data_IF_001778309064
#
_entry.id   IF_001778309064
#
_cell.length_a   1.000
_cell.length_b   1.000
_cell.length_c   1.000
_cell.angle_alpha   90.00
_cell.angle_beta   90.00
_cell.angle_gamma   90.00
#
_symmetry.space_group_name_H-M   'P 1'
#
loop_
_entity.id
_entity.type
_entity.pdbx_description
1 polymer ?
#
# COMPACT_ATOMS: atom_id res chain seq x y z
N UNK A 1 -3.20 -4.30 -3.28
CA UNK A 1 -3.61 -2.92 -2.25
C UNK A 1 -2.49 -2.14 -1.52
N UNK A 2 -2.18 -0.98 -1.56
CA UNK A 2 -1.63 -0.57 -0.05
C UNK A 2 -2.44 -0.53 0.90
N UNK A 3 -1.27 -0.80 2.19
CA UNK A 3 -1.98 -0.50 3.64
C UNK A 3 -2.45 0.67 3.76
N UNK A 4 -3.94 0.41 3.81
CA UNK A 4 -4.85 1.23 4.52
C UNK A 4 -4.63 2.01 5.81
N UNK A 5 -4.54 3.12 6.30
CA UNK A 5 -5.01 4.07 7.39
C UNK A 5 -6.04 4.70 7.47
N UNK A 6 -6.65 5.20 8.60
CA UNK A 6 -7.58 5.90 8.86
C UNK A 6 -7.46 6.80 9.76
N UNK A 7 -7.57 8.23 10.08
CA UNK A 7 -7.66 8.79 11.10
C UNK A 7 -9.20 9.56 11.35
N UNK A 8 -9.38 8.45 12.74
CA UNK A 8 -10.78 8.55 13.19
C UNK A 8 -11.41 9.73 13.99
N UNK A 9 -10.45 10.58 13.88
CA UNK A 9 -10.86 11.74 14.91
C UNK A 9 -11.10 13.12 13.67
N UNK A 10 -10.96 12.68 12.12
CA UNK A 10 -11.23 13.36 11.24
C UNK A 10 -12.56 13.15 10.93
N UNK A 11 -13.63 13.84 10.98
CA UNK A 11 -15.18 13.62 10.77
C UNK A 11 -15.45 14.10 9.10
N UNK A 12 -14.99 13.06 8.26
CA UNK A 12 -15.38 13.33 6.51
C UNK A 12 -16.97 13.34 6.44
N UNK A 13 -17.73 13.29 7.09
CA UNK A 13 -19.45 13.34 6.80
C UNK A 13 -19.44 14.80 6.81
N UNK A 14 -18.70 15.82 7.45
CA UNK A 14 -18.67 17.25 7.61
C UNK A 14 -17.51 18.15 6.44
N UNK A 15 -16.68 17.20 5.57
CA UNK A 15 -15.59 17.29 4.59
C UNK A 15 -16.78 17.54 3.43
N UNK A 16 -16.79 18.78 2.91
CA UNK A 16 -17.04 19.12 1.41
C UNK A 16 -16.33 18.84 0.37
N UNK A 17 -16.46 18.33 -0.87
CA UNK A 17 -15.36 17.65 -1.92
C UNK A 17 -15.85 19.18 -3.40
N UNK A 18 -16.32 19.60 -2.89
CA UNK A 18 -16.98 21.14 -4.03
C UNK A 18 -15.42 22.12 -3.74
N UNK A 19 -15.42 22.26 -5.07
CA UNK A 19 -13.80 22.85 -5.67
C UNK A 19 -14.05 23.79 -6.93
N UNK A 20 -15.51 24.43 -6.96
CA UNK A 20 -16.11 24.93 -8.08
C UNK A 20 -15.85 26.61 -8.17
N UNK A 21 -15.71 26.96 -6.33
CA UNK A 21 -15.58 28.58 -5.99
C UNK A 21 -14.48 28.81 -5.15
N UNK A 22 -14.35 29.85 -5.35
CA UNK A 22 -13.43 30.02 -3.96
C UNK A 22 -13.82 29.94 -2.75
N UNK A 23 -14.98 29.79 -2.56
CA UNK A 23 -15.60 29.32 -1.10
C UNK A 23 -15.86 28.18 -1.07
N UNK A 24 -15.91 27.36 -2.02
CA UNK A 24 -15.42 25.84 -1.85
C UNK A 24 -14.38 25.97 -1.43
N UNK A 25 -12.86 26.68 -1.94
CA UNK A 25 -11.86 25.63 -1.83
C UNK A 25 -11.44 26.72 -0.75
N UNK A 26 -11.75 27.70 -0.32
CA UNK A 26 -11.17 28.09 1.52
C UNK A 26 -12.41 27.48 2.57
N UNK A 27 -13.74 26.89 1.98
CA UNK A 27 -14.19 25.79 3.34
C UNK A 27 -13.31 24.33 3.27
N UNK A 28 -12.80 23.88 2.00
CA UNK A 28 -11.68 22.91 1.90
C UNK A 28 -9.94 23.17 2.94
N UNK A 29 -9.64 24.28 2.02
CA UNK A 29 -8.59 24.21 3.08
C UNK A 29 -8.18 24.76 4.86
N UNK A 30 -10.09 25.32 5.39
CA UNK A 30 -10.47 25.60 6.41
C UNK A 30 -10.57 24.25 7.24
N UNK A 31 -10.78 23.24 6.70
CA UNK A 31 -11.12 21.64 7.13
C UNK A 31 -10.17 21.24 7.05
N UNK A 32 -8.68 21.69 6.05
CA UNK A 32 -7.90 20.79 6.25
C UNK A 32 -6.66 21.18 7.24
N UNK A 33 -6.64 22.82 7.81
CA UNK A 33 -5.94 23.24 8.77
C UNK A 33 -6.78 22.57 10.07
N UNK A 34 -7.92 22.95 9.95
CA UNK A 34 -8.71 22.23 11.86
C UNK A 34 -8.15 21.16 12.05
N UNK A 35 -8.33 20.30 10.73
CA UNK A 35 -7.82 18.68 11.09
C UNK A 35 -6.62 18.23 11.05
N UNK A 36 -5.49 19.36 10.84
CA UNK A 36 -4.05 19.03 10.31
C UNK A 36 -3.79 18.31 9.37
N UNK A 37 -4.36 18.25 7.94
CA UNK A 37 -4.38 17.27 6.78
C UNK A 37 -3.24 17.81 5.81
N UNK A 38 -2.37 17.59 6.04
CA UNK A 38 -1.18 18.30 5.12
C UNK A 38 -0.87 16.91 3.52
N UNK A 39 -0.92 18.55 2.52
CA UNK A 39 -1.08 17.64 0.86
C UNK A 39 -2.19 16.51 0.87
N UNK A 40 -3.34 16.16 1.73
CA UNK A 40 -4.02 15.93 1.31
C UNK A 40 -4.51 14.28 2.26
N UNK A 41 -3.47 14.62 3.34
CA UNK A 41 -3.71 13.23 4.31
C UNK A 41 -3.42 13.54 5.47
N UNK A 42 -3.85 12.50 6.42
CA UNK A 42 -3.67 13.26 7.68
C UNK A 42 -2.18 12.72 8.51
N UNK A 43 -1.53 13.13 9.64
CA UNK A 43 -0.12 13.13 9.89
C UNK A 43 0.05 11.17 9.86
N UNK A 44 0.88 10.95 9.64
CA UNK A 44 0.99 9.34 9.93
C UNK A 44 0.69 8.70 11.36
N UNK A 45 0.81 9.22 12.40
CA UNK A 45 1.35 9.29 14.28
C UNK A 45 -0.41 9.15 14.14
N UNK A 46 -1.45 9.70 13.21
CA UNK A 46 -2.47 9.65 13.54
C UNK A 46 -3.46 8.59 12.68
N UNK A 47 -2.69 8.21 11.73
CA UNK A 47 -3.14 6.45 11.11
C UNK A 47 -3.35 5.56 12.19
N UNK A 48 -4.36 4.79 11.78
CA UNK A 48 -5.06 3.86 12.49
C UNK A 48 -4.81 2.17 11.75
N UNK A 49 -4.48 1.82 11.65
CA UNK A 49 -4.50 0.16 10.72
C UNK A 49 -5.97 0.42 10.38
N UNK A 50 -6.72 0.38 8.95
CA UNK A 50 -8.27 -0.79 8.84
C UNK A 50 -7.81 -0.92 7.13
N UNK A 51 -8.76 -2.16 7.39
CA UNK A 51 -8.96 -2.50 6.00
C UNK A 51 -9.88 -2.57 5.35
N UNK A 52 -9.63 -3.16 3.85
CA UNK A 52 -10.51 -2.12 2.92
C UNK A 52 -12.31 -3.22 3.03
N UNK A 53 -12.03 -3.95 3.90
CA UNK A 53 -13.67 -4.67 4.09
C UNK A 53 -13.72 -4.02 5.12
N UNK A 54 -13.10 -3.35 6.41
CA UNK A 54 -13.69 -2.77 7.54
C UNK A 54 -14.27 -1.60 6.64
N UNK A 55 -13.63 -0.62 5.69
CA UNK A 55 -13.74 0.43 5.13
C UNK A 55 -15.27 0.76 4.55
N UNK A 56 -14.89 -0.70 3.75
CA UNK A 56 -16.42 -1.09 2.86
C UNK A 56 -17.73 -1.04 3.54
N UNK A 57 -17.87 -1.81 5.21
CA UNK A 57 -18.65 -2.10 6.28
C UNK A 57 -19.02 -0.05 6.67
N UNK A 58 -18.02 0.44 6.56
CA UNK A 58 -18.35 1.98 7.07
C UNK A 58 -19.02 2.90 6.39
N UNK A 59 -18.83 2.38 5.16
CA UNK A 59 -19.54 2.90 3.77
C UNK A 59 -20.47 2.46 3.15
N UNK A 60 -21.36 1.37 4.00
CA UNK A 60 -22.20 0.56 3.49
C UNK A 60 -21.91 0.02 2.20
N UNK A 61 -21.04 -0.15 1.56
CA UNK A 61 -20.66 -0.64 0.28
C UNK A 61 -20.26 -2.28 0.57
N UNK A 62 -20.75 -3.18 -0.27
CA UNK A 62 -20.28 -4.80 -0.47
C UNK A 62 -19.03 -4.56 -0.92
N UNK A 63 -18.23 -5.62 0.03
CA UNK A 63 -17.01 -5.66 -0.11
C UNK A 63 -17.08 -6.86 -1.80
N UNK A 64 -16.19 -6.75 -2.42
CA UNK A 64 -16.00 -7.64 -3.51
C UNK A 64 -14.63 -7.49 -4.19
N UNK A 65 -14.02 -8.03 -5.26
CA UNK A 65 -12.62 -7.84 -5.11
C UNK A 65 -12.43 -7.05 -6.44
N UNK A 66 -13.40 -6.06 -6.61
CA UNK A 66 -13.40 -4.68 -7.20
C UNK A 66 -13.70 -3.33 -6.06
N UNK A 67 -13.83 -3.73 -4.61
CA UNK A 67 -13.43 -3.13 -3.66
C UNK A 67 -12.04 -1.93 -3.25
N UNK A 68 -11.67 -1.17 -4.42
CA UNK A 68 -10.04 -1.41 -4.34
C UNK A 68 -9.98 0.43 -4.09
N UNK A 69 -8.85 0.79 -4.04
CA UNK A 69 -9.07 2.74 -3.88
C UNK A 69 -8.92 3.40 -4.96
N UNK A 70 -9.92 3.14 -6.42
CA UNK A 70 -10.25 3.22 -7.15
C UNK A 70 -11.46 3.24 -6.72
N UNK A 71 -12.55 2.39 -6.25
CA UNK A 71 -13.48 2.23 -5.96
C UNK A 71 -13.92 3.01 -4.57
N UNK A 72 -13.08 3.25 -3.68
CA UNK A 72 -13.38 4.67 -2.75
C UNK A 72 -13.42 5.62 -3.30
N UNK A 73 -12.41 6.20 -4.28
CA UNK A 73 -12.10 7.50 -4.49
C UNK A 73 -13.36 7.71 -5.90
N UNK A 74 -14.04 6.76 -5.86
CA UNK A 74 -15.50 6.64 -6.67
C UNK A 74 -16.72 7.00 -6.21
N UNK A 75 -16.72 5.98 -5.19
CA UNK A 75 -17.77 6.69 -3.96
C UNK A 75 -17.58 7.98 -3.31
N UNK A 76 -16.65 8.25 -2.88
CA UNK A 76 -16.40 9.80 -2.98
C UNK A 76 -16.26 11.15 -3.49
N UNK A 77 -15.93 10.66 -4.88
CA UNK A 77 -15.56 11.53 -6.12
C UNK A 77 -14.46 12.01 -5.77
N UNK A 78 -13.23 11.89 -5.21
CA UNK A 78 -11.75 12.02 -4.45
C UNK A 78 -11.48 10.97 -3.89
N UNK A 79 -10.46 11.33 -3.54
CA UNK A 79 -9.65 10.61 -2.38
C UNK A 79 -10.03 11.19 -0.98
N UNK A 80 -10.78 10.61 0.24
CA UNK A 80 -11.08 11.10 1.25
C UNK A 80 -9.89 11.67 2.00
N UNK A 81 -9.52 12.47 2.60
CA UNK A 81 -8.60 13.22 3.59
C UNK A 81 -8.54 12.67 5.12
N UNK A 82 -9.22 12.02 5.27
CA UNK A 82 -9.04 10.79 6.44
C UNK A 82 -8.42 9.82 6.53
N UNK A 83 -8.33 9.29 5.09
CA UNK A 83 -7.23 8.33 4.86
C UNK A 83 -6.14 8.79 4.29
N UNK A 84 -5.21 7.17 4.06
CA UNK A 84 -3.60 7.66 3.62
C UNK A 84 -3.11 6.07 4.13
N UNK A 85 -1.63 6.38 3.67
CA UNK A 85 -0.86 5.05 3.84
C UNK A 85 0.59 5.69 4.81
N UNK A 86 1.19 4.97 5.09
CA UNK A 86 2.21 5.60 5.52
C UNK A 86 3.25 4.16 6.17
N UNK A 87 5.18 5.06 6.06
CA UNK A 87 5.95 3.77 6.13
C UNK A 87 5.59 3.04 7.02
N UNK A 88 4.99 3.22 8.19
CA UNK A 88 4.63 2.64 9.74
C UNK A 88 3.58 1.25 8.76
N UNK A 89 2.86 1.70 8.09
CA UNK A 89 1.66 0.62 7.90
C UNK A 89 2.32 -0.65 6.80
N UNK A 90 3.63 0.42 5.49
CA UNK A 90 3.96 -0.71 4.90
C UNK A 90 4.93 -1.68 5.60
N UNK A 91 5.40 -1.12 6.31
CA UNK A 91 6.47 -1.75 7.16
C UNK A 91 5.66 -2.96 7.78
N UNK A 92 4.35 -2.81 8.47
CA UNK A 92 4.00 -3.49 9.10
C UNK A 92 2.94 -4.41 8.24
N UNK A 93 2.49 -4.26 7.29
CA UNK A 93 2.31 -5.50 6.27
C UNK A 93 3.46 -5.96 5.32
N UNK A 94 4.32 -5.66 4.99
CA UNK A 94 5.74 -6.27 4.54
C UNK A 94 6.13 -7.43 5.72
N UNK A 95 6.35 -7.43 7.21
CA UNK A 95 6.95 -8.19 8.25
C UNK A 95 5.44 -9.34 8.01
N UNK A 96 4.21 -9.00 8.00
CA UNK A 96 3.63 -10.04 7.51
C UNK A 96 3.41 -10.82 6.49
N UNK A 97 3.70 -10.34 5.52
CA UNK A 97 4.26 -10.92 4.69
C UNK A 97 5.52 -12.01 4.74
N UNK A 98 6.46 -11.36 5.05
CA UNK A 98 7.30 -12.26 5.35
C UNK A 98 7.41 -13.41 6.72
N UNK A 99 6.06 -13.38 7.28
CA UNK A 99 5.82 -13.93 8.33
C UNK A 99 5.34 -15.37 7.53
N UNK A 100 4.46 -14.84 6.81
CA UNK A 100 3.53 -16.07 5.47
C UNK A 100 4.98 -16.57 4.48
N UNK A 101 5.74 -15.93 4.26
CA UNK A 101 6.80 -16.20 3.17
C UNK A 101 7.94 -17.34 4.00
N UNK A 102 8.14 -17.06 5.14
CA UNK A 102 9.15 -17.77 5.89
C UNK A 102 10.06 -16.90 5.66
N UNK A 103 10.68 -16.52 7.19
CA UNK A 103 11.42 -15.51 7.49
C UNK A 103 13.17 -15.70 6.63
N UNK A 104 13.60 -17.20 6.89
CA UNK A 104 14.66 -17.99 6.73
C UNK A 104 14.88 -18.39 4.66
N UNK A 105 13.82 -18.28 4.24
CA UNK A 105 13.70 -18.90 3.20
C UNK A 105 14.57 -18.14 1.97
N UNK A 106 15.45 -18.45 1.31
CA UNK A 106 16.25 -18.06 0.38
C UNK A 106 15.50 -17.16 -0.43
N UNK A 107 15.93 -16.05 -0.89
CA UNK A 107 15.58 -15.23 -1.95
C UNK A 107 16.01 -13.91 -2.40
N UNK A 108 15.39 -13.45 -3.68
CA UNK A 108 15.95 -12.79 -4.51
C UNK A 108 15.66 -11.59 -4.62
N UNK A 109 15.85 -10.57 -4.81
CA UNK A 109 15.56 -9.00 -5.05
C UNK A 109 15.73 -8.25 -5.71
N UNK A 110 15.00 -8.04 -7.03
CA UNK A 110 15.37 -7.13 -8.14
C UNK A 110 14.66 -5.95 -8.55
N UNK A 111 14.90 -5.05 -8.16
CA UNK A 111 14.64 -3.36 -9.26
C UNK A 111 14.85 -3.01 -10.59
N UNK A 112 13.78 -2.82 -11.06
CA UNK A 112 13.52 -2.16 -12.36
C UNK A 112 13.67 -0.95 -12.82
N UNK A 113 14.93 -0.52 -13.01
CA UNK A 113 15.08 1.37 -13.21
C UNK A 113 13.84 1.64 -14.36
N UNK A 114 13.45 0.70 -15.39
CA UNK A 114 12.34 1.15 -15.87
C UNK A 114 10.75 1.26 -15.37
N UNK A 115 10.38 0.68 -14.54
CA UNK A 115 9.65 1.11 -13.42
C UNK A 115 9.63 1.48 -12.16
N UNK A 116 10.66 2.57 -12.50
CA UNK A 116 10.57 3.34 -11.38
C UNK A 116 11.38 2.60 -9.84
N UNK A 117 12.24 1.51 -10.21
CA UNK A 117 12.38 0.71 -8.86
C UNK A 117 14.17 0.68 -9.14
N UNK A 118 14.50 1.26 -10.09
CA UNK A 118 16.29 1.28 -9.69
C UNK A 118 16.91 2.38 -8.78
N UNK A 119 17.94 1.91 -8.16
CA UNK A 119 18.86 2.65 -8.06
C UNK A 119 19.90 3.97 -8.79
N UNK A 120 20.32 5.06 -8.06
CA UNK A 120 20.99 6.29 -8.94
C UNK A 120 22.72 6.04 -8.85
N UNK A 121 22.81 5.99 -10.22
CA UNK A 121 24.34 5.53 -10.14
C UNK A 121 25.49 6.94 -9.58
N UNK A 122 26.34 7.15 -9.89
CA UNK A 122 27.14 8.21 -9.38
C UNK A 122 27.16 9.56 -11.10
N UNK A 123 26.50 8.72 -12.09
CA UNK A 123 26.26 9.84 -12.97
C UNK A 123 24.78 10.36 -13.19
N UNK A 124 24.03 10.30 -12.39
CA UNK A 124 22.60 10.88 -11.99
C UNK A 124 21.61 9.69 -12.56
N UNK A 125 21.83 8.37 -13.05
CA UNK A 125 21.21 7.05 -14.19
C UNK A 125 20.68 6.48 -12.97
N UNK A 126 19.34 5.99 -13.38
CA UNK A 126 18.69 4.80 -12.68
C UNK A 126 19.31 3.67 -13.16
N UNK A 127 20.05 2.50 -12.30
CA UNK A 127 20.12 1.10 -12.74
C UNK A 127 19.26 0.37 -12.13
N UNK A 128 19.55 -1.15 -12.92
CA UNK A 128 18.46 -1.79 -12.29
C UNK A 128 19.56 -2.17 -11.34
N UNK A 129 19.21 -3.12 -10.22
CA UNK A 129 19.68 -4.07 -9.29
C UNK A 129 19.31 -5.05 -9.16
N UNK A 130 20.38 -6.12 -8.34
CA UNK A 130 20.03 -7.59 -7.91
C UNK A 130 20.92 -7.91 -6.21
N UNK A 131 19.79 -8.18 -5.50
CA UNK A 131 20.16 -8.52 -4.27
C UNK A 131 20.26 -10.07 -4.35
N UNK A 132 20.67 -10.66 -3.31
CA UNK A 132 19.97 -12.41 -3.18
C UNK A 132 20.18 -11.78 -1.33
N UNK A 133 19.57 -13.03 -0.25
CA UNK A 133 19.43 -13.06 0.87
C UNK A 133 18.12 -14.18 1.49
N UNK A 134 17.58 -13.27 2.79
CA UNK A 134 16.58 -14.28 2.65
C UNK A 134 15.46 -13.39 2.76
N UNK A 135 14.19 -14.10 3.19
CA UNK A 135 12.79 -12.76 2.85
C UNK A 135 12.55 -11.71 3.74
N UNK A 136 13.15 -12.44 5.52
CA UNK A 136 13.39 -11.17 6.41
C UNK A 136 14.23 -9.70 5.51
N UNK A 137 15.25 -10.25 4.69
CA UNK A 137 15.54 -8.97 4.46
C UNK A 137 14.78 -8.46 3.27
N UNK A 138 13.22 -8.46 3.01
CA UNK A 138 12.78 -7.74 2.36
C UNK A 138 12.31 -6.32 3.14
N UNK A 139 12.08 -6.28 4.37
CA UNK A 139 12.15 -5.16 5.27
C UNK A 139 13.29 -3.85 5.06
N UNK A 140 14.57 -4.66 5.15
CA UNK A 140 15.62 -4.10 4.99
C UNK A 140 16.05 -3.39 3.51
N UNK A 141 15.69 -4.09 2.35
CA UNK A 141 15.56 -3.77 1.51
C UNK A 141 14.61 -2.47 1.28
N UNK A 142 13.41 -2.57 1.37
CA UNK A 142 12.43 -1.68 1.42
C UNK A 142 12.67 -0.45 2.11
N UNK A 143 13.16 -0.45 3.70
CA UNK A 143 13.91 0.89 3.96
C UNK A 143 15.44 1.14 3.26
N UNK A 144 15.77 0.70 2.82
CA UNK A 144 17.04 1.19 2.16
C UNK A 144 16.40 2.11 0.94
N UNK A 145 15.69 1.30 -0.42
CA UNK A 145 14.99 1.75 -1.37
C UNK A 145 14.02 2.68 -1.52
N UNK A 146 13.28 2.54 -0.04
CA UNK A 146 12.54 3.45 0.51
C UNK A 146 10.39 2.93 -0.70
N UNK A 147 11.24 1.77 -1.07
CA UNK A 147 9.93 1.14 -1.94
C UNK A 147 10.23 -0.57 -2.03
N UNK A 148 9.47 -1.25 -2.74
CA UNK A 148 9.59 -2.99 -2.16
C UNK A 148 10.61 -2.88 -3.87
N UNK A 149 10.88 -3.98 -3.90
CA UNK A 149 11.41 -4.50 -5.65
C UNK A 149 10.51 -4.93 -5.97
N UNK A 150 11.07 -4.79 -7.28
CA UNK A 150 10.16 -4.65 -8.31
C UNK A 150 9.80 -6.39 -8.85
N UNK A 151 10.69 -7.61 -8.32
CA UNK A 151 10.54 -8.99 -8.16
C UNK A 151 11.39 -9.08 -6.81
N UNK A 152 10.39 -10.13 -6.08
CA UNK A 152 10.81 -11.27 -5.24
C UNK A 152 10.58 -12.04 -5.11
N UNK A 153 11.36 -13.19 -5.30
CA UNK A 153 11.13 -14.70 -5.60
C UNK A 153 12.01 -15.63 -4.92
N UNK A 154 11.78 -16.67 -4.60
CA UNK A 154 12.09 -17.54 -3.79
C UNK A 154 12.80 -18.78 -4.47
N UNK A 155 13.68 -18.75 -4.13
CA UNK A 155 15.04 -19.37 -4.77
C UNK A 155 14.75 -20.79 -5.87
N UNK A 156 13.80 -21.29 -5.03
CA UNK A 156 13.37 -22.82 -5.28
C UNK A 156 12.12 -22.50 -5.89
N UNK A 157 12.05 -21.21 -6.68
CA UNK A 157 10.62 -20.92 -7.36
C UNK A 157 9.28 -21.09 -6.82
N UNK A 158 9.24 -21.63 -5.73
CA UNK A 158 7.73 -21.67 -4.96
C UNK A 158 6.60 -20.37 -4.64
N UNK A 159 7.23 -19.37 -4.85
CA UNK A 159 6.59 -17.92 -5.13
C UNK A 159 7.38 -16.96 -5.84
N UNK A 160 6.73 -15.72 -6.15
CA UNK A 160 7.08 -14.74 -7.25
C UNK A 160 6.31 -13.68 -6.50
N UNK A 161 6.70 -12.50 -5.82
CA UNK A 161 6.12 -11.28 -5.58
C UNK A 161 5.97 -10.16 -6.58
N UNK A 162 5.33 -9.53 -7.19
CA UNK A 162 5.75 -8.45 -8.27
C UNK A 162 5.08 -7.50 -7.82
N UNK A 163 5.89 -5.80 -7.74
CA UNK A 163 5.23 -4.87 -7.80
C UNK A 163 5.97 -3.79 -8.99
N UNK A 164 4.65 -3.84 -9.45
CA UNK A 164 4.71 -2.62 -10.82
C UNK A 164 4.77 -1.19 -10.81
N UNK A 165 4.57 -0.45 -11.49
CA UNK A 165 4.63 1.30 -11.31
C UNK A 165 3.28 1.33 -10.66
N UNK A 166 2.19 0.30 -10.24
CA UNK A 166 0.60 0.68 -10.16
C UNK A 166 0.83 0.18 -8.39
N UNK A 167 0.08 1.21 -7.47
CA UNK A 167 -0.16 0.26 -6.80
C UNK A 167 -0.49 -0.69 -5.82
N UNK A 168 -0.24 -1.86 -6.54
CA UNK A 168 -0.77 -2.98 -6.63
C UNK A 168 0.15 -4.22 -6.45
N UNK A 169 0.24 -5.12 -5.62
CA UNK A 169 1.24 -5.94 -5.51
C UNK A 169 0.58 -7.49 -5.59
N UNK A 170 1.36 -8.39 -6.26
CA UNK A 170 0.42 -9.08 -6.42
C UNK A 170 1.48 -10.26 -6.29
N UNK A 171 1.08 -11.84 -5.62
CA UNK A 171 2.21 -12.76 -5.71
C UNK A 171 1.37 -13.97 -6.03
N UNK A 172 2.41 -14.76 -7.09
CA UNK A 172 2.23 -15.87 -7.81
C UNK A 172 2.57 -16.85 -6.66
N UNK A 173 2.00 -17.78 -6.23
CA UNK A 173 2.13 -18.65 -5.21
C UNK A 173 1.40 -19.93 -5.46
N UNK A 174 2.15 -21.16 -5.01
CA UNK A 174 0.99 -22.51 -4.57
C UNK A 174 -0.19 -22.29 -4.41
N UNK A 175 -0.99 -22.68 -4.50
CA UNK A 175 -2.77 -22.33 -3.98
C UNK A 175 -2.85 -22.48 -1.91
N UNK A 176 -1.81 -23.27 -1.45
CA UNK A 176 -1.76 -23.14 -0.16
C UNK A 176 -0.74 -22.23 0.59
N UNK A 177 -0.45 -21.34 -0.02
CA UNK A 177 0.17 -20.07 0.69
C UNK A 177 -0.78 -18.79 -0.06
N UNK A 178 -1.50 -19.21 -1.02
CA UNK A 178 -2.64 -18.38 -1.41
C UNK A 178 -4.07 -18.04 -0.41
N UNK A 179 -4.37 -19.39 0.52
CA UNK A 179 -5.07 -19.90 1.01
C UNK A 179 -4.56 -19.30 2.52
N UNK A 180 -3.52 -19.39 2.90
CA UNK A 180 -2.92 -18.51 3.88
C UNK A 180 -2.66 -17.26 4.05
N UNK A 181 -2.67 -16.89 2.82
CA UNK A 181 -2.77 -15.32 2.55
C UNK A 181 -4.20 -14.87 2.72
N UNK A 182 -5.33 -14.95 2.51
CA UNK A 182 -6.51 -14.88 2.12
C UNK A 182 -7.08 -15.03 3.84
N UNK A 183 -6.43 -15.90 4.65
CA UNK A 183 -7.25 -15.64 5.86
C UNK A 183 -6.36 -15.13 6.79
N UNK A 184 -5.49 -14.27 6.35
CA UNK A 184 -4.42 -13.31 7.21
C UNK A 184 -5.20 -11.64 6.99
N UNK A 185 -5.88 -11.33 7.55
CA UNK A 185 -7.09 -10.12 7.08
C UNK A 185 -5.41 -8.67 7.12
N UNK A 186 -4.86 -8.35 8.00
CA UNK A 186 -4.01 -7.71 7.48
C UNK A 186 -3.20 -7.57 6.12
N UNK A 187 -3.40 -8.61 5.44
CA UNK A 187 -3.00 -8.89 4.27
C UNK A 187 -4.11 -8.88 2.82
N UNK A 188 -4.86 -7.89 3.63
CA UNK A 188 -6.49 -7.80 2.25
C UNK A 188 -6.36 -7.01 1.12
N UNK A 189 -4.79 -7.08 1.03
CA UNK A 189 -4.11 -6.53 -0.14
C UNK A 189 -3.49 -7.53 -1.71
N UNK A 190 -3.81 -8.89 -1.58
CA UNK A 190 -3.94 -9.32 -2.89
C UNK A 190 -4.83 -9.86 -3.28
N UNK A 191 -4.78 -9.16 -4.67
CA UNK A 191 -5.63 -10.06 -5.92
C UNK A 191 -5.20 -11.44 -6.28
N UNK A 192 -5.80 -12.49 -6.04
CA UNK A 192 -5.45 -13.52 -6.51
C UNK A 192 -6.39 -13.68 -8.14
N UNK A 193 -5.29 -13.70 -9.13
CA UNK A 193 -6.10 -14.19 -10.42
C UNK A 193 -5.80 -15.25 -10.73
N UNK A 194 -6.56 -16.21 -10.78
CA UNK A 194 -7.30 -17.39 -11.13
C UNK A 194 -7.00 -17.43 -12.37
#
# INVERSE_FOLDING_TARGET
MPPLGIDPTVPIASYSFAKRTPADLNARAAFWDAHQIQQGQPAPARLQPITYHELSTRLGVAYDAAFDSAAIRRHYGEWPPHLGSSVVLEEAFIRQLVRLLGPQQPAYFYGAAEQGNGVWDAAGFRQDWLAQGQVVDLVTEFQQQGQLPTYCFASDHTWCLYQGDVEWVALGCAASLAQAILEEAMLEAFRLGV
#
